data_IF_994542159748
#
_entry.id   IF_994542159748
#
_cell.length_a   1.000
_cell.length_b   1.000
_cell.length_c   1.000
_cell.angle_alpha   90.00
_cell.angle_beta   90.00
_cell.angle_gamma   90.00
#
_symmetry.space_group_name_H-M   'P 1'
#
loop_
_entity.id
_entity.type
_entity.pdbx_description
1 polymer ?
#
# COMPACT_ATOMS: atom_id res chain seq x y z
N UNK A 1 -4.82 15.32 -13.71
CA UNK A 1 -3.57 15.16 -14.20
C UNK A 1 -3.51 13.86 -13.88
N UNK A 2 -1.55 12.73 -14.27
CA UNK A 2 -1.30 11.88 -14.07
C UNK A 2 -1.35 11.66 -12.56
N UNK A 3 -0.15 12.74 -11.95
CA UNK A 3 0.24 12.98 -10.38
C UNK A 3 -1.59 12.95 -9.75
N UNK A 4 -2.65 13.65 -9.82
CA UNK A 4 -3.34 13.64 -8.97
C UNK A 4 -4.26 11.96 -9.03
N UNK A 5 -4.37 11.55 -10.28
CA UNK A 5 -4.73 10.35 -9.80
C UNK A 5 -4.06 9.36 -9.09
N UNK A 6 -2.84 9.45 -8.80
CA UNK A 6 -1.84 8.78 -8.35
C UNK A 6 -1.78 9.25 -6.70
N UNK A 7 -2.13 10.76 -6.57
CA UNK A 7 -2.60 10.76 -4.95
C UNK A 7 -4.08 10.19 -4.69
N UNK A 8 -4.76 10.03 -5.69
CA UNK A 8 -6.34 9.40 -4.99
C UNK A 8 -5.69 7.74 -5.11
N UNK A 9 -5.11 7.46 -5.51
CA UNK A 9 -4.57 6.09 -5.58
C UNK A 9 -3.52 6.05 -4.41
N UNK A 10 -2.37 6.38 -3.59
CA UNK A 10 -2.15 6.56 -2.51
C UNK A 10 -3.01 6.95 -1.28
N UNK A 11 -3.62 7.88 -1.44
CA UNK A 11 -4.92 8.11 0.11
C UNK A 11 -5.87 6.87 0.09
N UNK A 12 -6.53 5.89 -0.86
CA UNK A 12 -6.78 4.41 -0.71
C UNK A 12 -5.87 3.64 -0.38
N UNK A 13 -4.64 3.71 -0.46
CA UNK A 13 -4.20 2.51 0.31
C UNK A 13 -3.56 3.22 1.61
N UNK A 14 -3.32 4.26 1.85
CA UNK A 14 -3.30 4.71 3.13
C UNK A 14 -4.56 4.31 4.28
N UNK A 15 -5.67 4.24 3.77
CA UNK A 15 -6.84 3.98 5.15
C UNK A 15 -6.20 2.27 5.46
N UNK A 16 -5.49 1.90 4.80
CA UNK A 16 -5.53 0.36 5.95
C UNK A 16 -4.16 0.29 6.43
N UNK A 17 -3.64 1.63 6.82
CA UNK A 17 -2.09 1.64 7.79
C UNK A 17 -2.97 1.93 9.63
N UNK A 18 -3.84 2.36 9.63
CA UNK A 18 -4.34 2.16 11.00
C UNK A 18 -4.75 1.18 11.31
N UNK A 19 -6.04 0.01 10.50
CA UNK A 19 -6.13 -1.28 11.06
C UNK A 19 -4.86 -2.30 11.35
N UNK A 20 -3.57 -1.89 9.88
CA UNK A 20 -2.66 -2.90 10.38
C UNK A 20 -1.74 -2.32 11.64
N UNK A 21 -1.86 -1.39 11.81
CA UNK A 21 -0.98 -0.81 12.98
C UNK A 21 -1.55 -1.10 14.67
N UNK A 22 -2.92 -0.76 14.47
CA UNK A 22 -3.10 -1.55 15.67
C UNK A 22 -3.41 -2.96 16.06
N UNK A 23 -3.67 -3.91 14.81
CA UNK A 23 -3.61 -5.52 15.41
C UNK A 23 -1.93 -5.34 15.56
N UNK A 24 -1.22 -4.59 14.86
CA UNK A 24 0.36 -4.64 15.16
C UNK A 24 0.68 -4.96 16.46
N UNK A 25 -0.14 -3.62 16.98
CA UNK A 25 0.19 -3.15 18.49
C UNK A 25 -0.41 -4.37 19.45
N UNK A 26 -1.69 -4.79 18.82
CA UNK A 26 -2.20 -5.94 19.71
C UNK A 26 -1.10 -7.12 19.58
N UNK A 27 -0.22 -7.23 19.27
CA UNK A 27 0.83 -8.18 18.90
C UNK A 27 0.38 -9.16 18.14
N UNK A 28 -0.67 -8.98 16.81
CA UNK A 28 -0.68 -9.76 15.94
C UNK A 28 0.66 -9.32 14.79
N UNK A 29 1.45 -10.63 14.92
CA UNK A 29 2.40 -10.67 13.56
C UNK A 29 2.32 -10.14 12.25
N UNK A 30 2.72 -9.46 11.38
CA UNK A 30 2.78 -8.56 10.36
C UNK A 30 2.69 -9.56 9.01
N UNK A 31 3.32 -10.85 9.45
CA UNK A 31 3.72 -11.86 8.67
C UNK A 31 2.10 -13.11 8.56
N UNK A 32 1.14 -12.50 9.72
CA UNK A 32 -0.50 -12.74 9.49
C UNK A 32 -1.07 -13.05 8.27
N UNK A 33 -1.33 -13.67 7.50
CA UNK A 33 -2.33 -13.78 6.06
C UNK A 33 -3.58 -13.54 6.32
N UNK A 34 -3.90 -13.88 8.15
CA UNK A 34 -5.55 -13.32 8.06
C UNK A 34 -5.76 -11.92 8.63
N UNK A 35 -4.54 -10.67 8.34
CA UNK A 35 -4.76 -9.62 8.32
C UNK A 35 -5.76 -9.56 7.23
N UNK A 36 -6.85 -8.37 6.88
CA UNK A 36 -7.20 -7.76 6.04
C UNK A 36 -7.00 -6.52 6.22
N UNK A 37 -7.27 -5.47 4.98
CA UNK A 37 -7.83 -4.13 5.25
C UNK A 37 -9.14 -3.95 4.24
N UNK A 38 -9.52 -3.05 4.26
CA UNK A 38 -11.17 -2.50 3.51
C UNK A 38 -10.49 -2.04 2.17
N UNK A 39 -11.24 -3.25 1.33
CA UNK A 39 -11.16 -2.98 0.05
C UNK A 39 -11.23 -1.23 -0.61
N UNK A 40 -10.57 -0.72 -1.25
CA UNK A 40 -11.34 0.82 -1.74
C UNK A 40 -11.32 0.39 -3.29
N UNK A 41 -12.55 0.62 -4.02
CA UNK A 41 -12.10 1.24 -5.66
C UNK A 41 -13.07 1.77 -5.85
N UNK A 42 -12.26 2.74 -6.88
CA UNK A 42 -13.27 4.02 -7.67
C UNK A 42 -12.69 4.32 -8.72
N UNK A 43 -13.07 5.11 -9.96
CA UNK A 43 -12.46 5.66 -10.94
C UNK A 43 -11.25 5.31 -11.40
N UNK A 44 -9.83 5.20 -10.46
CA UNK A 44 -8.70 5.37 -10.36
C UNK A 44 -8.35 4.22 -9.47
N UNK A 45 -8.84 3.58 -8.95
CA UNK A 45 -8.37 2.85 -8.03
C UNK A 45 -9.19 1.22 -7.92
N UNK A 46 -8.53 0.32 -8.11
CA UNK A 46 -8.56 -0.59 -8.83
C UNK A 46 -9.08 -1.51 -7.04
N UNK A 47 -8.32 -1.77 -6.55
CA UNK A 47 -8.52 -2.64 -5.43
C UNK A 47 -7.37 -2.09 -4.19
N UNK A 48 -7.52 -1.94 -3.10
CA UNK A 48 -6.48 -2.23 -1.58
C UNK A 48 -6.68 -3.23 -1.02
N UNK A 49 -5.39 -3.64 -0.88
CA UNK A 49 -5.08 -5.22 -0.32
C UNK A 49 -3.80 -4.93 0.78
N UNK A 50 -3.85 -6.21 2.11
CA UNK A 50 -2.60 -6.36 2.75
C UNK A 50 -1.52 -7.38 1.73
N UNK A 51 -0.54 -7.46 2.02
CA UNK A 51 0.55 -7.97 1.51
C UNK A 51 1.30 -8.38 2.78
N UNK A 52 1.24 -9.89 3.71
CA UNK A 52 2.10 -10.23 4.46
C UNK A 52 3.19 -9.72 4.48
N UNK A 53 4.09 -9.38 5.63
CA UNK A 53 5.46 -9.60 5.20
C UNK A 53 6.45 -10.97 5.10
N UNK A 54 7.79 -10.83 5.24
CA UNK A 54 8.57 -12.09 5.44
C UNK A 54 8.63 -12.60 6.78
N UNK A 55 8.50 -11.75 7.63
CA UNK A 55 8.56 -11.99 9.09
C UNK A 55 7.21 -10.93 10.01
N UNK A 56 7.46 -11.45 11.54
CA UNK A 56 6.35 -10.89 12.30
C UNK A 56 6.45 -9.02 12.08
N UNK A 57 7.27 -8.64 12.09
CA UNK A 57 7.57 -7.38 11.65
C UNK A 57 7.26 -6.23 10.66
N UNK A 58 7.35 -6.93 9.08
CA UNK A 58 6.90 -6.51 8.06
C UNK A 58 5.93 -6.87 7.20
N UNK A 59 5.46 -5.87 6.55
CA UNK A 59 3.87 -6.08 5.68
C UNK A 59 3.57 -4.85 5.01
N UNK A 60 3.12 -4.83 3.94
CA UNK A 60 2.89 -3.60 3.42
C UNK A 60 0.72 -3.50 3.18
N UNK A 61 0.44 -2.44 2.86
CA UNK A 61 -0.68 -1.48 2.11
C UNK A 61 -0.44 -2.03 0.89
N UNK A 62 -0.72 -2.14 -0.34
CA UNK A 62 -1.28 -2.02 -1.43
C UNK A 62 -2.31 -1.31 -2.36
N UNK A 63 -1.73 -1.03 -2.99
CA UNK A 63 -3.04 0.25 -3.39
C UNK A 63 -3.01 0.24 -5.21
N UNK A 64 -3.99 -0.20 -6.01
CA UNK A 64 -3.94 -0.76 -7.35
C UNK A 64 -4.27 0.49 -8.27
N UNK A 65 -3.84 0.76 -9.51
CA UNK A 65 -4.48 1.93 -10.32
C UNK A 65 -5.07 1.42 -11.48
N UNK A 66 -6.35 1.84 -11.51
CA UNK A 66 -7.31 1.99 -13.12
C UNK A 66 -7.48 3.25 -13.63
N UNK A 67 -8.01 2.70 -15.11
CA UNK A 67 -8.98 4.00 -15.77
C UNK A 67 -8.49 4.80 -16.45
N UNK A 68 -6.51 4.77 -16.60
CA UNK A 68 -5.90 5.33 -17.33
C UNK A 68 -4.95 4.75 -17.47
N UNK A 69 -4.16 4.54 -19.16
CA UNK A 69 -3.20 3.88 -19.39
C UNK A 69 -1.79 4.19 -18.48
N UNK A 70 -1.57 5.22 -17.85
CA UNK A 70 -0.59 5.09 -17.29
C UNK A 70 -0.03 4.88 -15.64
N UNK A 71 -1.69 4.75 -14.97
CA UNK A 71 -1.67 3.95 -13.87
C UNK A 71 -2.86 2.76 -14.02
N UNK A 72 -2.85 2.11 -14.92
CA UNK A 72 -3.57 0.84 -14.95
C UNK A 72 -2.85 0.02 -14.27
N UNK A 73 -2.80 -0.89 -13.65
CA UNK A 73 -2.22 -1.99 -13.33
C UNK A 73 -0.90 -1.54 -12.27
N UNK A 74 -0.29 -0.37 -12.25
CA UNK A 74 0.48 0.07 -11.59
C UNK A 74 0.08 0.23 -10.27
N UNK A 75 1.20 0.72 -9.16
CA UNK A 75 0.75 0.21 -7.64
C UNK A 75 1.22 1.08 -6.76
N UNK A 76 1.10 1.48 -5.78
CA UNK A 76 1.94 2.12 -4.63
C UNK A 76 1.79 1.31 -3.72
N UNK A 77 2.63 1.07 -2.40
CA UNK A 77 2.52 0.61 -1.89
C UNK A 77 2.83 1.77 -0.20
N UNK A 78 2.51 0.90 0.92
CA UNK A 78 3.01 1.87 2.19
C UNK A 78 3.60 0.56 3.15
N UNK A 79 4.80 0.18 2.96
CA UNK A 79 5.70 -0.82 3.80
C UNK A 79 5.69 -0.46 5.13
N UNK A 80 4.98 -1.06 5.90
CA UNK A 80 5.23 -0.77 7.32
C UNK A 80 6.50 -1.80 7.93
N UNK A 81 7.04 -1.16 8.91
CA UNK A 81 7.91 -1.62 10.00
C UNK A 81 7.45 -1.55 11.27
N UNK A 82 7.21 -3.14 11.88
CA UNK A 82 6.91 -2.91 13.21
C UNK A 82 7.76 -2.72 14.27
N UNK A 83 8.38 -1.48 15.04
CA UNK A 83 9.14 -1.24 15.53
C UNK A 83 9.29 -1.49 17.58
N UNK A 84 9.96 -1.47 17.96
CA UNK A 84 10.68 -2.29 19.23
C UNK A 84 9.09 -1.41 19.86
N UNK A 85 9.07 -0.35 20.26
CA UNK A 85 8.04 0.61 20.60
C UNK A 85 6.46 0.62 20.59
N UNK A 86 6.24 -0.65 19.36
CA UNK A 86 5.28 -1.13 19.23
C UNK A 86 4.80 0.04 17.67
N UNK A 87 5.32 1.09 17.86
CA UNK A 87 4.66 1.46 16.23
C UNK A 87 5.22 1.38 14.55
N UNK A 88 4.43 1.36 13.98
CA UNK A 88 4.29 0.81 12.69
C UNK A 88 5.11 2.10 12.08
N UNK A 89 6.34 2.17 11.18
CA UNK A 89 6.72 3.36 10.55
C UNK A 89 6.19 2.58 8.99
N UNK A 90 6.03 3.30 8.81
CA UNK A 90 5.36 3.20 7.09
C UNK A 90 5.98 4.13 5.79
N UNK A 91 6.97 3.45 5.02
CA UNK A 91 7.63 4.04 3.90
C UNK A 91 6.43 4.19 2.26
N UNK A 92 6.15 5.16 2.02
CA UNK A 92 5.56 4.87 0.99
C UNK A 92 6.59 4.64 -0.40
N UNK A 93 6.50 3.95 -0.70
CA UNK A 93 6.94 3.84 -2.57
C UNK A 93 5.66 3.40 -3.75
N UNK A 94 6.96 2.99 -5.28
CA UNK A 94 5.91 2.28 -6.19
C UNK A 94 5.90 0.72 -5.99
N UNK A 95 4.51 -0.17 -5.87
CA UNK A 95 4.41 -1.00 -5.27
C UNK A 95 5.52 -2.04 -6.34
N UNK A 96 6.16 -2.80 -5.68
CA UNK A 96 6.92 -4.17 -6.50
C UNK A 96 5.97 -4.71 -7.30
N UNK A 97 6.28 -5.17 -8.27
CA UNK A 97 5.59 -5.87 -9.99
C UNK A 97 5.29 -7.50 -9.12
N UNK A 98 4.28 -7.40 -8.25
CA UNK A 98 3.24 -8.89 -7.70
C UNK A 98 2.01 -8.79 -7.72
N UNK A 99 1.40 -10.42 -7.84
CA UNK A 99 0.08 -9.81 -7.68
C UNK A 99 -0.85 -9.21 -9.03
N UNK A 100 -1.89 -8.64 -8.37
CA UNK A 100 -2.47 -7.37 -8.98
C UNK A 100 -1.80 -5.99 -9.82
N UNK A 101 -0.75 -6.06 -8.79
CA UNK A 101 0.01 -5.46 -10.02
C UNK A 101 1.26 -5.50 -10.99
N UNK A 102 0.66 -5.20 -12.40
CA UNK A 102 1.15 -5.55 -13.70
C UNK A 102 2.30 -4.95 -14.29
N UNK A 103 2.69 -3.62 -13.61
CA UNK A 103 3.55 -2.70 -13.67
C UNK A 103 4.47 -1.86 -12.54
N UNK A 104 5.74 -0.98 -12.22
CA UNK A 104 5.63 -0.03 -11.42
C UNK A 104 5.44 0.84 -11.81
N UNK A 105 5.02 2.02 -10.70
CA UNK A 105 4.25 2.91 -11.26
C UNK A 105 5.69 4.60 -11.53
N UNK A 106 5.53 4.92 -12.34
CA UNK A 106 6.99 5.62 -12.78
C UNK A 106 6.88 6.63 -11.82
N UNK A 107 8.30 6.96 -11.31
CA UNK A 107 8.53 8.13 -10.33
C UNK A 107 8.12 9.67 -10.70
N UNK A 108 8.28 9.64 -11.99
CA UNK A 108 7.52 11.26 -12.13
C UNK A 108 6.33 11.52 -11.74
N UNK A 109 5.20 10.23 -11.53
CA UNK A 109 4.15 10.65 -11.30
C UNK A 109 3.70 10.72 -9.45
N UNK A 110 4.96 10.16 -8.82
CA UNK A 110 4.51 10.04 -7.32
C UNK A 110 5.44 11.41 -6.61
N UNK A 111 4.50 11.48 -5.46
CA UNK A 111 5.14 12.77 -4.50
C UNK A 111 6.62 12.29 -4.18
N UNK A 112 7.52 14.06 -3.68
CA UNK A 112 8.24 13.34 -3.19
C UNK A 112 8.64 12.48 -2.16
N UNK A 113 7.56 12.66 -1.08
CA UNK A 113 7.37 11.27 0.06
C UNK A 113 7.03 10.03 -0.49
N UNK A 114 6.69 9.91 -1.74
CA UNK A 114 6.43 8.24 -2.05
C UNK A 114 7.81 8.06 -3.43
N UNK A 115 8.82 8.33 -3.71
CA UNK A 115 9.91 8.87 -4.47
C UNK A 115 10.96 7.50 -3.97
#
# INVERSE_FOLDING_TARGET
>A
TVRAKVSEIILAGSSGKVAISEAAQAGTPMDNASLTVETQASKYVEAVYYVPGADASHGAVVAVGKGDTKIAGAGVQFAGVLQSNGQVEWTCSAAPVAGSVTKAMEAKYLPASCK
#
